data_IF_226092770271
#
_entry.id   IF_226092770271
#
_cell.length_a   1.000
_cell.length_b   1.000
_cell.length_c   1.000
_cell.angle_alpha   90.00
_cell.angle_beta   90.00
_cell.angle_gamma   90.00
#
_symmetry.space_group_name_H-M   'P 1'
#
loop_
_entity.id
_entity.type
_entity.pdbx_description
1 polymer ?
#
# COMPACT_ATOMS: atom_id res chain seq x y z
N UNK A 1 9.20 -5.17 -12.76
CA UNK A 1 8.85 -5.77 -11.50
C UNK A 1 7.97 -4.39 -11.27
N UNK A 2 6.48 -5.00 -10.28
CA UNK A 2 6.01 -4.14 -10.05
C UNK A 2 5.30 -4.11 -8.18
N UNK A 3 5.23 -3.08 -7.81
CA UNK A 3 5.32 -2.94 -6.60
C UNK A 3 3.68 -2.56 -5.98
N UNK A 4 2.75 -3.84 -5.46
CA UNK A 4 1.30 -3.48 -5.41
C UNK A 4 1.19 -3.16 -3.59
N UNK A 5 0.59 -2.02 -3.03
CA UNK A 5 0.11 -1.79 -2.11
C UNK A 5 -1.26 -1.73 -1.56
N UNK A 6 -1.47 -2.82 -1.07
CA UNK A 6 -3.02 -2.71 -0.55
C UNK A 6 -3.47 -1.98 0.54
N UNK A 7 -3.57 -1.08 0.73
CA UNK A 7 -4.49 0.09 1.35
C UNK A 7 -5.88 0.29 1.82
N UNK A 8 -6.42 -0.58 1.65
CA UNK A 8 -8.21 -0.37 0.85
C UNK A 8 -9.17 -0.98 2.70
N UNK A 9 -8.27 -0.89 3.22
CA UNK A 9 -8.95 -2.06 4.67
C UNK A 9 -9.62 -0.82 5.57
N UNK A 10 -10.59 -1.36 6.45
CA UNK A 10 -10.71 -0.20 7.02
C UNK A 10 -10.43 -0.15 8.99
N UNK A 11 -9.21 -0.94 9.01
CA UNK A 11 -8.27 -0.74 10.15
C UNK A 11 -9.27 -0.65 11.40
N UNK A 12 -10.41 -1.97 11.62
CA UNK A 12 -11.20 -1.75 12.81
C UNK A 12 -10.40 -2.33 13.76
N UNK A 13 -9.56 -3.16 13.78
CA UNK A 13 -8.38 -3.31 15.83
C UNK A 13 -7.98 -2.23 15.77
N UNK A 14 -7.57 -1.24 15.34
CA UNK A 14 -6.94 -0.28 15.47
C UNK A 14 -7.96 1.26 15.86
N UNK A 15 -9.50 1.00 15.99
CA UNK A 15 -9.57 2.21 16.84
C UNK A 15 -9.59 2.32 18.20
N UNK A 16 -9.34 3.56 18.63
CA UNK A 16 -9.94 4.91 17.79
C UNK A 16 -9.05 5.88 17.20
N UNK A 17 -7.87 5.07 16.62
CA UNK A 17 -6.79 5.84 15.88
C UNK A 17 -7.31 6.11 14.50
N UNK A 18 -8.32 5.32 13.86
CA UNK A 18 -8.87 4.55 12.46
C UNK A 18 -10.01 5.39 12.44
N UNK A 19 -10.49 6.08 13.19
CA UNK A 19 -11.79 6.27 13.14
C UNK A 19 -11.93 7.73 12.20
N UNK A 20 -10.97 8.40 11.75
CA UNK A 20 -11.14 9.52 11.30
C UNK A 20 -9.89 9.39 10.16
N UNK A 21 -9.14 8.58 10.47
CA UNK A 21 -7.35 8.45 9.26
C UNK A 21 -7.49 7.18 8.77
N UNK A 22 -7.31 6.64 7.51
CA UNK A 22 -6.96 5.39 7.37
C UNK A 22 -5.76 4.91 7.83
N UNK A 23 -5.80 3.51 8.53
CA UNK A 23 -4.60 2.55 8.85
C UNK A 23 -3.17 3.62 8.00
N UNK A 24 -2.61 2.99 6.81
CA UNK A 24 -1.68 3.69 5.97
C UNK A 24 -1.38 4.57 6.48
N UNK A 25 -1.75 6.28 6.65
CA UNK A 25 -2.41 7.08 6.55
C UNK A 25 -2.12 8.12 8.62
N UNK A 26 -1.37 6.42 9.01
CA UNK A 26 -1.15 6.39 10.62
C UNK A 26 0.05 6.86 10.41
N UNK A 27 0.52 7.82 11.79
CA UNK A 27 1.80 8.80 11.30
C UNK A 27 2.84 7.92 12.30
N UNK A 28 3.66 7.31 11.91
CA UNK A 28 5.24 6.66 13.16
C UNK A 28 6.56 7.60 12.48
N UNK A 29 6.50 8.07 13.65
CA UNK A 29 8.30 9.12 13.77
C UNK A 29 7.61 10.26 12.96
N UNK A 30 6.68 10.80 12.55
CA UNK A 30 6.12 12.10 11.91
C UNK A 30 5.95 11.68 10.53
N UNK A 31 6.08 10.36 9.99
CA UNK A 31 5.51 9.78 8.68
C UNK A 31 4.87 8.87 8.60
N UNK A 32 3.92 9.03 7.65
CA UNK A 32 2.83 7.95 7.23
C UNK A 32 3.39 6.61 7.02
N UNK A 33 2.78 5.44 7.36
CA UNK A 33 3.34 4.00 7.47
C UNK A 33 3.36 4.22 5.82
N UNK A 34 2.58 4.48 5.09
CA UNK A 34 2.44 4.11 3.52
C UNK A 34 3.75 5.09 2.36
N UNK A 35 4.22 5.61 3.26
CA UNK A 35 5.66 6.68 2.68
C UNK A 35 6.73 5.51 2.85
N UNK A 36 6.81 4.91 4.38
CA UNK A 36 7.61 3.85 4.47
C UNK A 36 7.63 3.02 3.43
N UNK A 37 6.46 2.06 3.12
CA UNK A 37 6.20 0.91 2.17
C UNK A 37 6.95 1.62 0.79
N UNK A 38 6.43 2.68 0.49
CA UNK A 38 7.00 3.52 -1.06
C UNK A 38 8.11 3.57 -0.94
N UNK A 39 8.61 4.13 0.05
CA UNK A 39 10.28 4.03 0.09
C UNK A 39 11.05 3.22 0.12
N UNK A 40 10.90 1.90 1.07
CA UNK A 40 11.42 0.50 0.51
C UNK A 40 11.16 -0.05 -0.31
N UNK A 41 10.37 -0.28 -1.52
CA UNK A 41 9.91 -0.79 -2.61
C UNK A 41 11.34 0.52 -3.58
N UNK A 42 11.14 1.28 -3.45
CA UNK A 42 12.02 1.79 -4.47
C UNK A 42 13.17 2.24 -3.92
N UNK A 43 13.57 1.30 -2.50
CA UNK A 43 15.09 1.26 -1.87
C UNK A 43 15.33 -0.37 -2.75
N UNK A 44 14.52 -0.81 -2.86
CA UNK A 44 14.57 -2.53 -3.69
C UNK A 44 14.56 -2.49 -4.69
N UNK A 45 14.75 -1.28 -5.52
CA UNK A 45 14.88 -1.02 -7.27
C UNK A 45 13.45 -1.04 -7.46
N UNK A 46 11.86 -0.89 -7.17
CA UNK A 46 10.55 -1.19 -7.54
C UNK A 46 9.99 0.03 -8.06
N UNK A 47 10.42 0.91 -9.02
CA UNK A 47 9.77 1.88 -9.04
C UNK A 47 8.55 2.43 -9.89
N UNK A 48 7.58 1.27 -9.99
CA UNK A 48 6.60 0.86 -10.64
C UNK A 48 5.31 0.66 -9.30
N UNK A 49 4.82 1.41 -8.90
CA UNK A 49 4.57 1.52 -7.60
C UNK A 49 2.77 1.23 -8.13
N UNK A 50 1.73 0.33 -7.74
CA UNK A 50 0.60 0.65 -7.84
C UNK A 50 -0.54 0.13 -6.06
N UNK A 51 -1.05 1.10 -5.83
CA UNK A 51 -1.45 1.58 -4.42
C UNK A 51 -3.04 1.20 -4.84
N UNK A 52 -3.83 -0.11 -4.11
CA UNK A 52 -5.23 -0.33 -3.94
C UNK A 52 -5.77 0.37 -2.68
N UNK A 53 -6.39 1.62 -3.04
CA UNK A 53 -7.46 2.43 -2.29
C UNK A 53 -8.91 1.93 -1.87
N UNK A 54 -9.40 2.02 -1.47
CA UNK A 54 -10.90 1.83 -0.81
C UNK A 54 -11.67 2.86 0.27
N UNK A 55 -11.43 2.00 1.84
CA UNK A 55 -12.05 2.88 2.90
C UNK A 55 -11.25 4.38 2.73
N UNK A 56 -11.90 5.78 2.85
CA UNK A 56 -11.34 6.94 3.10
C UNK A 56 -10.41 7.01 1.80
N UNK A 57 -10.53 6.28 0.63
CA UNK A 57 -9.63 6.71 -0.62
C UNK A 57 -9.12 8.37 -0.29
N UNK A 58 -10.02 8.76 -0.47
CA UNK A 58 -9.98 10.93 -0.96
C UNK A 58 -8.88 11.06 0.22
N UNK A 59 -8.14 10.30 1.23
CA UNK A 59 -7.55 11.02 1.96
C UNK A 59 -5.80 10.84 1.33
N UNK A 60 -6.26 8.94 1.08
CA UNK A 60 -4.98 8.51 0.64
C UNK A 60 -4.25 9.05 -0.45
N UNK A 61 -5.51 9.23 -1.56
CA UNK A 61 -5.35 10.04 -2.84
C UNK A 61 -4.50 11.10 -2.33
N UNK A 62 -5.12 11.96 -0.92
CA UNK A 62 -4.36 13.79 -1.18
C UNK A 62 -2.69 13.20 -0.95
N UNK A 63 -3.08 12.40 0.11
CA UNK A 63 -1.72 12.38 0.56
C UNK A 63 -0.33 11.69 -0.24
N UNK A 64 -0.97 11.01 -1.66
CA UNK A 64 -0.31 10.67 -2.77
C UNK A 64 -0.19 11.69 -3.58
N UNK A 65 -0.21 12.58 -3.78
CA UNK A 65 -0.71 13.53 -4.50
C UNK A 65 0.86 14.31 -4.61
N UNK A 66 2.06 13.98 -5.61
CA UNK A 66 3.51 14.44 -5.69
C UNK A 66 3.86 12.70 -5.65
N UNK A 67 3.75 12.32 -5.18
CA UNK A 67 4.20 10.36 -5.30
C UNK A 67 4.15 10.19 -7.24
N UNK A 68 4.93 9.22 -7.81
CA UNK A 68 5.10 8.47 -8.78
C UNK A 68 4.50 7.60 -8.68
N UNK A 69 3.01 7.08 -8.17
CA UNK A 69 2.73 5.78 -7.76
C UNK A 69 1.29 5.85 -8.53
N UNK A 70 0.69 4.39 -9.15
CA UNK A 70 -0.74 4.50 -9.70
C UNK A 70 -1.80 4.39 -8.88
N UNK A 71 -2.78 4.94 -8.64
CA UNK A 71 -4.08 4.64 -7.75
C UNK A 71 -5.04 3.81 -8.41
N UNK A 72 -5.29 2.84 -7.69
CA UNK A 72 -6.46 1.99 -8.51
C UNK A 72 -7.82 2.23 -6.98
N UNK A 73 -8.83 2.26 -7.32
CA UNK A 73 -10.10 2.05 -6.44
C UNK A 73 -10.40 0.63 -6.53
N UNK A 74 -10.54 0.17 -5.13
CA UNK A 74 -11.43 -1.11 -5.39
C UNK A 74 -13.07 -0.42 -4.66
N UNK A 75 -13.60 -0.65 -5.26
CA UNK A 75 -15.24 -0.09 -4.97
C UNK A 75 -15.70 -1.10 -3.61
N UNK A 76 -15.28 -2.42 -4.39
CA UNK A 76 -16.11 -3.19 -2.86
C UNK A 76 -15.02 -4.25 -2.46
N UNK A 77 -15.04 -3.63 -1.18
CA UNK A 77 -14.15 -4.18 0.05
C UNK A 77 -14.45 -5.71 0.57
N UNK A 78 -14.21 -6.61 -0.42
CA UNK A 78 -14.75 -7.95 -0.18
C UNK A 78 -13.29 -9.02 0.06
N UNK A 79 -12.07 -8.08 0.05
CA UNK A 79 -11.18 -9.03 0.85
C UNK A 79 -9.74 -8.80 0.31
N UNK A 80 -8.75 -9.12 0.55
CA UNK A 80 -7.44 -8.61 -0.57
C UNK A 80 -7.45 -9.26 -1.54
N UNK A 81 -7.44 -10.14 -2.06
CA UNK A 81 -7.65 -11.42 -3.41
C UNK A 81 -7.88 -10.63 -4.08
N UNK A 82 -9.37 -9.68 -3.92
CA UNK A 82 -9.80 -8.90 -4.99
C UNK A 82 -8.75 -7.90 -5.12
N UNK A 83 -8.71 -6.94 -4.29
CA UNK A 83 -7.44 -6.09 -4.16
C UNK A 83 -6.18 -6.28 -5.26
N UNK A 84 -5.70 -7.24 -4.97
CA UNK A 84 -4.30 -7.43 -5.68
C UNK A 84 -5.24 -8.17 -6.91
N UNK A 85 -6.29 -9.05 -7.49
CA UNK A 85 -6.87 -9.29 -8.57
C UNK A 85 -6.85 -7.83 -9.41
N UNK A 86 -7.40 -6.69 -8.87
CA UNK A 86 -8.16 -5.81 -9.33
C UNK A 86 -6.25 -4.89 -9.68
N UNK A 87 -5.65 -4.75 -9.20
CA UNK A 87 -4.21 -4.29 -9.27
C UNK A 87 -3.34 -5.32 -10.60
N UNK A 88 -3.07 -6.82 -10.30
CA UNK A 88 -3.37 -7.55 -11.85
C UNK A 88 -3.52 -7.13 -13.24
N UNK A 89 -4.78 -6.35 -13.33
CA UNK A 89 -5.18 -6.07 -14.35
C UNK A 89 -4.47 -5.07 -14.37
N UNK A 90 -3.50 -4.72 -14.50
CA UNK A 90 -2.49 -3.54 -14.63
C UNK A 90 -0.95 -3.80 -14.78
N UNK A 91 -0.84 -4.68 -14.59
CA UNK A 91 0.50 -6.35 -14.66
C UNK A 91 0.57 -6.85 -15.39
N UNK A 92 1.45 -6.85 -16.71
CA UNK A 92 2.20 -7.99 -17.39
C UNK A 92 3.21 -8.39 -17.06
N UNK A 93 4.26 -8.72 -16.06
CA UNK A 93 5.33 -8.96 -15.11
C UNK A 93 5.28 -9.33 -13.75
N UNK A 94 5.97 -9.78 -13.48
CA UNK A 94 6.69 -10.20 -12.17
C UNK A 94 5.73 -8.77 -11.42
N UNK A 95 5.33 -9.10 -9.78
CA UNK A 95 5.34 -8.22 -8.73
C UNK A 95 5.22 -8.96 -7.42
N UNK A 96 5.50 -8.17 -6.89
CA UNK A 96 5.54 -8.14 -5.10
C UNK A 96 4.30 -7.70 -4.58
N UNK A 97 3.52 -7.90 -3.88
CA UNK A 97 2.90 -7.53 -3.06
C UNK A 97 3.50 -6.92 -1.08
N UNK A 98 3.08 -5.92 -1.06
CA UNK A 98 3.34 -5.26 0.29
C UNK A 98 2.39 -4.48 0.80
N UNK A 99 2.39 -5.10 1.69
CA UNK A 99 1.02 -4.81 2.82
C UNK A 99 1.01 -3.36 3.04
N UNK A 100 0.21 -2.20 3.20
CA UNK A 100 -0.13 -0.99 3.07
C UNK A 100 0.29 -0.44 4.99
N UNK A 101 0.33 -1.46 5.39
CA UNK A 101 0.24 -1.12 6.91
C UNK A 101 1.45 -2.20 8.08
N UNK A 102 2.36 -2.64 7.16
CA UNK A 102 3.87 -3.20 7.47
C UNK A 102 4.52 -1.83 7.76
N UNK A 103 5.24 -1.87 8.84
CA UNK A 103 6.35 -1.11 8.95
C UNK A 103 7.33 -1.81 9.18
N UNK A 104 8.48 -1.72 8.00
CA UNK A 104 9.60 -2.53 7.93
C UNK A 104 11.06 -1.46 8.40
N UNK A 105 11.79 -1.83 8.61
CA UNK A 105 13.25 -0.78 8.80
C UNK A 105 14.32 -1.94 8.76
N UNK A 106 14.97 -1.41 7.32
CA UNK A 106 16.14 -2.39 7.35
C UNK A 106 16.39 -2.76 5.63
N UNK A 107 17.92 -3.03 5.08
CA UNK A 107 17.69 -2.88 3.75
C UNK A 107 17.43 -4.13 3.14
N UNK A 108 15.96 -3.74 2.36
CA UNK A 108 15.51 -4.98 1.41
C UNK A 108 16.61 -5.75 0.16
N UNK A 109 17.81 -6.11 0.72
CA UNK A 109 18.32 -6.67 -0.18
C UNK A 109 17.72 -8.31 -0.44
N UNK A 110 17.29 -8.30 -1.64
CA UNK A 110 16.72 -9.74 -2.51
C UNK A 110 15.39 -9.58 -2.53
N UNK A 111 14.36 -9.71 -3.93
CA UNK A 111 13.11 -10.20 -3.70
C UNK A 111 12.77 -11.56 -3.93
N UNK A 112 13.43 -12.18 -3.20
CA UNK A 112 12.87 -13.63 -2.95
C UNK A 112 10.98 -13.73 -2.05
N UNK A 113 9.98 -14.02 -2.34
CA UNK A 113 8.69 -13.95 -1.96
C UNK A 113 8.68 -14.39 -0.37
N UNK A 114 8.26 -14.12 0.79
CA UNK A 114 7.88 -14.56 1.96
C UNK A 114 6.59 -13.83 2.14
N UNK A 115 5.48 -13.64 1.47
CA UNK A 115 4.50 -13.60 2.32
C UNK A 115 3.84 -14.62 3.29
N UNK A 116 3.84 -14.37 4.35
CA UNK A 116 2.49 -15.35 5.77
C UNK A 116 1.64 -13.87 6.09
#
# INVERSE_FOLDING_TARGET
>A
MIGVIPAAGFGKRMKPLTLNLPKPLLPVLNKPIIQYVIDCLRSAGIDEIIVVVGYMKEKIIDRLKGFDVKVVEQKRMDGTISAIKLAGKHIDDDFVVMWGDNFLWGSYKQPHLLAY
#
